data_IF_573879320154
#
_entry.id   IF_573879320154
#
_cell.length_a   1.000
_cell.length_b   1.000
_cell.length_c   1.000
_cell.angle_alpha   90.00
_cell.angle_beta   90.00
_cell.angle_gamma   90.00
#
_symmetry.space_group_name_H-M   'P 1'
#
loop_
_entity.id
_entity.type
_entity.pdbx_description
1 polymer ?
#
# COMPACT_ATOMS: atom_id res chain seq x y z
N UNK A 1 -3.66 -13.94 -14.40
CA UNK A 1 -3.07 -14.84 -14.04
C UNK A 1 -1.07 -14.34 -14.09
N UNK A 2 -0.40 -14.99 -12.57
CA UNK A 2 0.70 -14.71 -12.57
C UNK A 2 1.49 -15.39 -13.61
N UNK A 3 2.46 -14.45 -14.27
CA UNK A 3 3.50 -15.38 -15.25
C UNK A 3 4.93 -15.66 -14.93
N UNK A 4 5.02 -14.51 -14.19
CA UNK A 4 7.06 -14.96 -13.39
C UNK A 4 6.86 -14.00 -12.22
N UNK A 5 7.96 -14.02 -11.24
CA UNK A 5 8.04 -14.08 -10.23
C UNK A 5 7.31 -13.80 -8.97
N UNK A 6 6.99 -15.18 -8.62
CA UNK A 6 5.95 -16.08 -7.72
C UNK A 6 6.83 -15.69 -6.29
N UNK A 7 8.18 -15.57 -6.18
CA UNK A 7 9.42 -15.20 -4.95
C UNK A 7 8.88 -14.05 -4.51
N UNK A 8 8.73 -13.21 -5.50
CA UNK A 8 8.83 -11.76 -4.90
C UNK A 8 7.30 -11.00 -5.19
N UNK A 9 6.10 -11.89 -5.04
CA UNK A 9 4.66 -11.66 -5.28
C UNK A 9 3.98 -10.65 -4.25
N UNK A 10 4.73 -10.39 -2.45
CA UNK A 10 4.84 -9.97 -1.98
C UNK A 10 5.42 -8.13 -1.67
N UNK A 11 6.20 -8.22 -2.96
CA UNK A 11 6.78 -6.84 -3.11
C UNK A 11 5.93 -5.44 -2.56
N UNK A 12 6.21 -4.52 -1.78
CA UNK A 12 5.53 -3.27 -1.14
C UNK A 12 5.26 -2.65 -2.81
N UNK A 13 3.78 -2.11 -3.43
CA UNK A 13 4.27 -1.21 -4.06
C UNK A 13 3.52 0.45 -3.80
N UNK A 14 4.63 1.27 -3.90
CA UNK A 14 4.34 3.03 -3.32
C UNK A 14 3.54 3.60 -4.78
N UNK A 15 4.10 3.30 -5.70
CA UNK A 15 2.84 3.97 -6.90
C UNK A 15 2.64 2.61 -8.10
N UNK A 16 2.39 3.55 -8.79
CA UNK A 16 2.00 2.93 -10.11
C UNK A 16 2.46 4.14 -11.66
N UNK A 17 2.76 3.49 -12.56
CA UNK A 17 3.07 4.17 -13.57
C UNK A 17 2.62 3.61 -15.11
N UNK A 18 1.70 4.17 -16.11
CA UNK A 18 1.34 3.75 -17.20
C UNK A 18 2.39 3.49 -18.34
N UNK A 19 3.09 2.60 -18.99
CA UNK A 19 4.06 2.40 -20.02
C UNK A 19 3.11 2.67 -21.36
N UNK A 20 2.25 3.80 -21.72
CA UNK A 20 2.23 4.49 -22.41
C UNK A 20 2.53 5.00 -24.03
N UNK A 21 3.88 5.61 -23.05
CA UNK A 21 4.91 6.10 -24.18
C UNK A 21 6.10 5.51 -24.57
N UNK A 22 7.28 6.17 -25.52
CA UNK A 22 8.12 5.24 -26.10
C UNK A 22 9.31 5.02 -24.57
N UNK A 23 9.79 3.86 -24.97
CA UNK A 23 10.78 3.62 -23.75
C UNK A 23 11.57 4.48 -23.19
N UNK A 24 12.51 5.60 -23.92
CA UNK A 24 13.14 6.61 -24.06
C UNK A 24 12.25 7.46 -22.75
N UNK A 25 11.02 7.73 -23.18
CA UNK A 25 10.29 8.82 -22.20
C UNK A 25 10.00 7.90 -21.12
N UNK A 26 9.73 6.32 -20.93
CA UNK A 26 9.32 6.33 -20.30
C UNK A 26 9.95 5.92 -19.08
N UNK A 27 11.47 5.77 -19.08
CA UNK A 27 12.51 5.69 -18.05
C UNK A 27 12.34 6.11 -17.20
N UNK A 28 11.99 7.62 -18.18
CA UNK A 28 11.74 8.82 -16.75
C UNK A 28 10.79 8.94 -15.58
N UNK A 29 9.59 8.15 -15.72
CA UNK A 29 8.96 7.85 -15.15
C UNK A 29 8.56 6.49 -14.10
N UNK A 30 9.51 5.70 -14.14
CA UNK A 30 10.21 4.39 -13.16
C UNK A 30 10.01 5.59 -11.76
N UNK A 31 9.69 4.75 -10.84
CA UNK A 31 9.42 5.21 -9.56
C UNK A 31 10.22 3.80 -9.09
N UNK A 32 10.83 4.52 -7.55
CA UNK A 32 11.41 3.28 -6.10
C UNK A 32 9.60 2.30 -6.06
N UNK A 33 9.67 1.53 -6.27
CA UNK A 33 8.65 0.18 -5.68
C UNK A 33 7.38 0.55 -6.88
N UNK A 34 7.64 1.10 -7.82
CA UNK A 34 6.30 1.67 -8.47
C UNK A 34 5.76 0.03 -9.88
N UNK A 35 4.70 -0.06 -9.78
CA UNK A 35 3.99 -1.04 -10.56
C UNK A 35 4.11 -0.40 -11.86
N UNK A 36 4.59 -1.22 -13.09
CA UNK A 36 4.42 -0.87 -14.42
C UNK A 36 2.95 -1.50 -14.55
N UNK A 37 2.34 -0.55 -15.48
CA UNK A 37 1.08 -1.11 -16.50
C UNK A 37 1.44 -0.98 -17.79
N UNK A 38 1.42 -2.24 -18.51
CA UNK A 38 1.61 -1.68 -19.96
C UNK A 38 0.60 -2.63 -20.44
N UNK A 39 0.31 -2.87 -21.73
CA UNK A 39 -0.04 -4.21 -22.42
C UNK A 39 1.02 -4.73 -22.79
N UNK A 40 0.17 -6.22 -23.27
CA UNK A 40 1.40 -6.99 -23.18
C UNK A 40 1.83 -7.41 -24.50
N UNK A 41 1.51 -6.88 -25.47
CA UNK A 41 2.33 -6.37 -26.83
C UNK A 41 3.59 -5.55 -26.89
N UNK A 42 3.60 -4.84 -25.38
CA UNK A 42 4.60 -3.68 -25.57
C UNK A 42 6.12 -4.49 -24.95
N UNK A 43 6.83 -5.22 -25.85
CA UNK A 43 7.85 -5.96 -25.52
C UNK A 43 9.41 -4.66 -25.42
N UNK A 44 8.64 -3.75 -25.59
CA UNK A 44 9.99 -2.53 -25.47
C UNK A 44 9.85 -1.97 -24.03
N UNK A 45 8.79 -1.80 -23.49
CA UNK A 45 8.36 -1.49 -21.98
C UNK A 45 8.93 -2.63 -20.99
N UNK A 46 8.33 -3.40 -21.60
CA UNK A 46 8.90 -4.63 -20.07
C UNK A 46 9.92 -4.80 -20.36
N UNK A 47 10.63 -5.47 -21.29
CA UNK A 47 12.38 -5.48 -21.59
C UNK A 47 12.98 -4.58 -20.54
N UNK A 48 12.84 -3.63 -21.32
CA UNK A 48 13.69 -1.84 -20.74
C UNK A 48 13.03 -1.71 -19.11
N UNK A 49 11.75 -2.09 -18.86
CA UNK A 49 11.55 -1.99 -17.28
C UNK A 49 12.11 -3.03 -16.39
N UNK A 50 12.51 -3.95 -16.88
CA UNK A 50 13.49 -5.27 -16.18
C UNK A 50 14.46 -4.52 -16.08
N UNK A 51 15.27 -4.21 -17.15
CA UNK A 51 16.42 -3.52 -17.68
C UNK A 51 17.56 -2.91 -16.65
N UNK A 52 15.98 -1.74 -16.57
CA UNK A 52 15.72 -0.42 -15.25
C UNK A 52 15.91 -1.44 -14.18
N UNK A 53 14.94 -2.45 -13.68
CA UNK A 53 14.93 -2.95 -12.35
C UNK A 53 16.52 -3.51 -12.08
N UNK A 54 17.36 -3.35 -12.80
CA UNK A 54 18.92 -4.32 -12.70
C UNK A 54 20.01 -3.61 -12.55
N UNK A 55 19.63 -2.44 -13.25
CA UNK A 55 20.26 -0.97 -13.28
C UNK A 55 20.37 -0.05 -12.18
N UNK A 56 21.70 0.17 -11.42
CA UNK A 56 22.15 0.81 -10.10
C UNK A 56 21.91 2.22 -10.65
N UNK A 57 21.17 2.51 -12.01
CA UNK A 57 21.42 4.00 -12.33
C UNK A 57 19.84 4.59 -12.71
N UNK A 58 19.14 3.35 -12.50
CA UNK A 58 17.40 3.38 -12.08
C UNK A 58 16.44 3.19 -10.53
N UNK A 59 15.45 3.47 -10.41
CA UNK A 59 14.75 2.74 -9.47
C UNK A 59 14.40 1.37 -9.25
N UNK A 60 14.15 0.80 -8.25
CA UNK A 60 13.89 -0.65 -8.51
C UNK A 60 12.39 -0.31 -8.64
N UNK A 61 11.51 -1.66 -9.37
CA UNK A 61 10.39 -1.64 -9.34
C UNK A 61 10.02 -2.95 -8.88
N UNK A 62 8.63 -2.84 -8.34
CA UNK A 62 7.61 -3.99 -7.15
C UNK A 62 7.33 -4.75 -8.25
N UNK A 63 6.80 -4.54 -9.69
CA UNK A 63 6.13 -5.62 -10.47
C UNK A 63 6.01 -4.79 -12.04
N UNK A 64 4.87 -6.04 -12.73
CA UNK A 64 4.58 -5.10 -13.71
C UNK A 64 3.44 -5.74 -13.88
N UNK A 65 2.32 -5.31 -14.76
CA UNK A 65 0.90 -5.88 -15.02
C UNK A 65 0.46 -5.61 -16.79
N UNK A 66 0.25 -6.69 -17.07
CA UNK A 66 0.20 -6.41 -18.74
C UNK A 66 -1.33 -6.87 -18.66
N UNK A 67 -2.18 -5.95 -19.55
CA UNK A 67 -2.98 -5.88 -19.87
C UNK A 67 -3.57 -6.06 -21.27
N UNK A 68 -4.99 -6.43 -21.55
CA UNK A 68 -5.48 -6.50 -22.51
C UNK A 68 -6.01 -8.05 -23.00
N UNK A 69 -5.33 -8.82 -22.18
CA UNK A 69 -5.56 -10.38 -22.03
C UNK A 69 -4.63 -10.67 -22.94
N UNK A 70 -3.69 -9.97 -23.20
CA UNK A 70 -1.99 -10.04 -24.00
C UNK A 70 -0.80 -11.00 -23.68
N UNK A 71 -0.38 -11.83 -23.94
CA UNK A 71 0.64 -12.41 -23.57
C UNK A 71 2.18 -12.10 -24.44
N UNK A 72 3.12 -11.36 -23.80
CA UNK A 72 4.07 -11.58 -25.06
C UNK A 72 4.63 -12.73 -25.67
N UNK A 73 5.18 -12.45 -27.11
CA UNK A 73 5.44 -13.29 -28.01
C UNK A 73 6.81 -14.47 -27.17
N UNK A 74 6.80 -15.78 -27.57
CA UNK A 74 8.07 -16.83 -27.16
C UNK A 74 9.05 -16.56 -26.95
N UNK A 75 9.54 -15.63 -27.96
CA UNK A 75 11.02 -14.76 -27.63
C UNK A 75 11.39 -13.67 -26.64
N UNK A 76 10.59 -13.01 -26.36
CA UNK A 76 9.63 -12.20 -25.29
C UNK A 76 10.33 -13.03 -24.00
N UNK A 77 8.93 -14.09 -24.05
CA UNK A 77 8.95 -14.92 -22.91
C UNK A 77 10.42 -15.79 -22.36
N UNK A 78 11.07 -16.21 -23.32
CA UNK A 78 12.23 -16.85 -23.19
C UNK A 78 13.40 -15.68 -22.52
N UNK A 79 13.46 -14.58 -23.06
CA UNK A 79 14.21 -13.36 -22.45
C UNK A 79 13.90 -13.16 -21.00
N UNK A 80 12.88 -13.10 -20.46
CA UNK A 80 12.39 -13.10 -19.48
C UNK A 80 12.53 -14.16 -18.32
N UNK A 81 12.91 -15.08 -18.86
CA UNK A 81 12.98 -16.59 -17.73
C UNK A 81 14.42 -16.99 -17.77
N UNK A 82 15.24 -16.28 -18.93
CA UNK A 82 16.37 -16.24 -18.36
C UNK A 82 17.09 -15.14 -17.59
N UNK A 83 16.28 -14.60 -17.00
CA UNK A 83 16.43 -13.40 -15.89
C UNK A 83 16.79 -14.15 -14.51
N UNK A 84 17.66 -13.79 -13.70
CA UNK A 84 17.88 -14.62 -12.35
C UNK A 84 16.84 -14.09 -11.06
N UNK A 85 16.29 -12.80 -11.39
CA UNK A 85 15.73 -12.27 -9.99
C UNK A 85 14.91 -11.67 -10.78
N UNK A 86 13.65 -11.29 -11.43
CA UNK A 86 12.45 -11.76 -11.54
C UNK A 86 11.17 -10.73 -10.85
N UNK A 87 11.35 -9.30 -10.93
CA UNK A 87 9.64 -9.27 -9.83
C UNK A 87 8.37 -9.49 -10.78
N UNK A 88 7.46 -10.14 -9.93
CA UNK A 88 6.17 -10.36 -10.35
C UNK A 88 5.53 -9.40 -11.65
N UNK A 89 5.42 -10.59 -12.49
CA UNK A 89 4.85 -10.30 -13.85
C UNK A 89 3.42 -10.69 -14.04
N UNK A 90 2.26 -10.23 -14.20
CA UNK A 90 0.76 -10.80 -14.04
C UNK A 90 0.41 -10.10 -14.97
N UNK A 91 -0.52 -11.38 -15.88
CA UNK A 91 -1.80 -10.67 -16.87
C UNK A 91 -3.16 -10.52 -16.22
N UNK A 92 -3.42 -9.68 -16.72
CA UNK A 92 -5.16 -9.55 -17.15
C UNK A 92 -5.85 -9.39 -18.32
N UNK A 93 -7.37 -9.54 -18.12
CA UNK A 93 -7.93 -8.99 -19.41
C UNK A 93 -8.19 -7.89 -19.42
N UNK A 94 -9.02 -7.08 -18.61
CA UNK A 94 -9.08 -6.24 -18.66
C UNK A 94 -7.75 -4.86 -19.33
N UNK A 95 -8.38 -4.06 -20.02
CA UNK A 95 -7.82 -2.76 -20.72
C UNK A 95 -7.02 -1.96 -19.46
N UNK A 96 -5.39 -1.48 -19.81
CA UNK A 96 -4.91 -0.20 -19.43
C UNK A 96 -5.52 0.79 -18.48
N UNK A 97 -6.29 0.79 -18.77
CA UNK A 97 -7.57 2.49 -18.40
C UNK A 97 -8.13 1.94 -17.17
N UNK A 98 -9.17 0.62 -17.04
CA UNK A 98 -9.53 0.08 -16.68
C UNK A 98 -8.89 -0.27 -14.97
N UNK A 99 -7.60 -1.33 -15.62
CA UNK A 99 -6.71 -1.63 -14.38
C UNK A 99 -6.24 -0.37 -13.58
N UNK A 100 -5.72 0.93 -14.47
CA UNK A 100 -4.61 2.18 -13.76
C UNK A 100 -6.27 2.33 -12.83
N UNK A 101 -7.35 2.49 -13.11
CA UNK A 101 -8.36 3.47 -12.06
C UNK A 101 -8.32 2.23 -10.75
N UNK A 102 -8.72 1.18 -11.31
CA UNK A 102 -9.19 0.19 -10.26
C UNK A 102 -8.18 0.07 -8.85
N UNK A 103 -6.52 0.11 -9.45
CA UNK A 103 -5.34 0.01 -8.91
C UNK A 103 -5.20 1.45 -7.86
N UNK A 104 -5.67 2.15 -9.13
CA UNK A 104 -5.80 4.07 -8.14
C UNK A 104 -6.71 4.17 -7.22
N UNK A 105 -7.66 3.56 -6.78
CA UNK A 105 -9.25 3.04 -5.92
C UNK A 105 -8.76 2.28 -5.20
N UNK A 106 -7.56 1.77 -5.00
CA UNK A 106 -7.02 0.49 -3.64
C UNK A 106 -6.88 1.50 -2.42
N UNK A 107 -7.91 1.31 -1.64
CA UNK A 107 -7.33 2.53 -0.57
C UNK A 107 -6.25 1.85 0.56
N UNK A 108 -5.66 2.32 0.73
CA UNK A 108 -3.97 2.44 1.73
C UNK A 108 -4.51 2.72 2.89
N UNK A 109 -5.90 3.32 3.29
CA UNK A 109 -5.85 2.94 4.54
C UNK A 109 -6.26 1.85 5.12
N UNK A 110 -6.01 1.48 6.59
CA UNK A 110 -6.57 0.19 7.14
C UNK A 110 -8.00 0.42 7.33
N UNK A 111 -8.58 -0.86 7.31
CA UNK A 111 -9.97 -0.60 7.85
C UNK A 111 -10.63 -1.65 8.34
N UNK A 112 -11.50 -1.80 9.52
CA UNK A 112 -11.72 -2.96 10.30
C UNK A 112 -11.88 -4.18 9.37
N UNK A 113 -12.22 -4.30 8.46
CA UNK A 113 -12.80 -5.75 7.90
C UNK A 113 -11.48 -6.41 7.01
N UNK A 114 -10.32 -5.48 7.09
CA UNK A 114 -9.09 -6.39 6.41
C UNK A 114 -7.97 -6.24 7.50
N UNK A 115 -8.01 -7.50 7.88
CA UNK A 115 -7.23 -8.38 8.95
C UNK A 115 -6.07 -8.41 8.66
N UNK A 116 -5.45 -8.86 7.27
CA UNK A 116 -4.17 -9.33 6.56
C UNK A 116 -3.76 -7.83 6.85
N UNK A 117 -3.90 -7.08 6.48
CA UNK A 117 -3.24 -5.02 6.63
C UNK A 117 -3.11 -4.76 8.31
N UNK A 118 -4.22 -5.29 9.58
CA UNK A 118 -4.28 -4.72 10.57
C UNK A 118 -2.94 -5.69 11.45
N UNK A 119 -2.84 -7.24 10.69
CA UNK A 119 -1.96 -7.88 11.46
C UNK A 119 -0.19 -7.73 11.10
N UNK A 120 -0.26 -7.28 9.47
CA UNK A 120 1.12 -6.88 8.90
C UNK A 120 1.79 -5.41 9.32
N UNK A 121 0.70 -4.72 10.05
CA UNK A 121 0.84 -3.27 10.37
C UNK A 121 1.32 -3.81 12.14
N UNK A 122 0.73 -4.37 12.45
CA UNK A 122 0.88 -5.08 14.20
C UNK A 122 2.27 -5.43 14.11
N UNK A 123 2.64 -6.29 13.54
CA UNK A 123 4.17 -7.50 13.28
C UNK A 123 5.60 -6.18 12.62
N UNK A 124 4.95 -5.44 12.03
CA UNK A 124 5.86 -3.88 11.77
C UNK A 124 5.91 -3.01 12.69
N UNK A 125 5.04 -2.74 13.25
CA UNK A 125 5.26 -2.00 14.57
C UNK A 125 5.90 -2.58 15.59
N UNK A 126 5.94 -3.89 16.29
CA UNK A 126 6.64 -4.76 17.08
C UNK A 126 7.89 -5.25 16.29
N UNK A 127 8.22 -5.16 15.07
CA UNK A 127 9.60 -4.88 14.43
C UNK A 127 10.34 -4.39 14.88
N UNK A 128 9.96 -2.76 14.87
CA UNK A 128 10.72 -1.62 14.17
C UNK A 128 10.45 -0.60 15.50
N UNK A 129 9.33 -0.76 16.51
CA UNK A 129 9.56 0.24 17.53
C UNK A 129 9.83 -0.60 19.03
N UNK A 130 10.54 -0.01 19.69
CA UNK A 130 11.14 -0.46 21.12
C UNK A 130 10.21 0.25 21.80
N UNK A 131 9.19 -0.54 22.16
CA UNK A 131 8.14 0.09 23.06
C UNK A 131 8.70 0.20 24.53
N UNK A 132 9.91 -0.54 25.03
CA UNK A 132 10.81 0.14 26.65
C UNK A 132 11.28 1.41 26.28
N UNK A 133 12.15 1.47 25.18
CA UNK A 133 12.67 2.83 24.84
C UNK A 133 11.72 4.17 24.54
N UNK A 134 10.67 3.94 23.80
CA UNK A 134 9.52 4.95 23.93
C UNK A 134 8.51 5.37 25.21
N UNK A 135 8.77 4.10 26.08
CA UNK A 135 8.00 4.34 27.52
C UNK A 135 8.76 5.28 28.25
N UNK A 136 10.18 4.95 28.35
CA UNK A 136 11.30 5.98 29.05
C UNK A 136 11.22 7.41 28.60
N UNK A 137 11.19 7.25 27.12
CA UNK A 137 11.16 8.70 26.12
C UNK A 137 9.79 9.48 26.82
N UNK A 138 8.54 9.18 27.19
CA UNK A 138 7.44 9.54 27.49
C UNK A 138 7.65 10.09 28.64
N UNK A 139 7.22 11.56 28.54
CA UNK A 139 7.70 12.19 30.15
C UNK A 139 5.95 11.96 30.21
N UNK A 140 5.59 11.55 31.36
CA UNK A 140 4.14 11.36 32.03
C UNK A 140 4.18 12.78 32.79
N UNK A 141 2.96 13.72 31.94
CA UNK A 141 3.18 14.79 32.75
C UNK A 141 1.56 14.70 34.11
N UNK A 142 2.17 14.67 35.19
CA UNK A 142 0.53 14.57 35.85
C UNK A 142 -0.07 15.91 35.74
N UNK A 143 -1.59 14.97 35.21
CA UNK A 143 -1.96 16.54 34.54
C UNK A 143 -3.05 16.64 36.23
N UNK A 144 -2.98 17.27 36.96
CA UNK A 144 -3.62 17.64 38.18
C UNK A 144 -4.85 17.69 38.03
N UNK A 145 -5.59 18.05 36.98
CA UNK A 145 -6.95 17.75 36.62
C UNK A 145 -7.59 17.08 35.89
N UNK A 146 -8.70 16.48 36.00
CA UNK A 146 -9.48 15.91 35.12
C UNK A 146 -10.18 16.76 33.62
N UNK A 147 -9.94 16.82 32.64
CA UNK A 147 -10.46 17.55 31.48
C UNK A 147 -12.27 17.17 31.97
N UNK A 148 -12.89 18.15 31.46
CA UNK A 148 -14.21 18.24 31.68
C UNK A 148 -14.72 17.16 30.30
N UNK A 149 -14.03 16.76 29.37
CA UNK A 149 -14.00 15.63 28.45
C UNK A 149 -13.81 13.95 29.19
N UNK A 150 -12.62 14.21 29.92
CA UNK A 150 -11.91 12.77 30.37
C UNK A 150 -13.14 12.89 31.78
N UNK A 151 -13.49 13.60 32.34
CA UNK A 151 -14.79 13.51 33.35
C UNK A 151 -15.83 13.08 32.62
N UNK A 152 -16.30 13.90 31.48
CA UNK A 152 -17.59 12.67 30.82
C UNK A 152 -17.33 11.25 30.22
N UNK A 153 -15.98 11.08 29.96
CA UNK A 153 -15.68 9.89 29.62
C UNK A 153 -15.92 8.72 30.54
N UNK A 154 -15.18 9.32 31.32
CA UNK A 154 -15.28 8.59 33.14
C UNK A 154 -16.70 8.04 33.42
N UNK A 155 -17.59 9.32 33.56
CA UNK A 155 -18.83 9.26 34.14
C UNK A 155 -19.86 8.35 33.25
N UNK A 156 -19.84 8.13 31.50
CA UNK A 156 -20.26 7.61 30.96
C UNK A 156 -19.27 5.83 31.13
N UNK A 157 -18.56 5.66 31.11
CA UNK A 157 -17.88 4.32 31.87
C UNK A 157 -18.16 4.31 32.74
N UNK A 158 -18.25 4.85 33.75
CA UNK A 158 -18.71 4.10 35.19
C UNK A 158 -20.58 3.64 34.73
N UNK A 159 -20.80 5.05 34.37
CA UNK A 159 -22.42 4.30 34.19
C UNK A 159 -23.16 3.18 33.13
N UNK A 160 -21.81 2.97 32.02
CA UNK A 160 -22.08 1.62 31.79
C UNK A 160 -21.79 0.08 31.99
N UNK A 161 -20.40 0.57 33.04
CA UNK A 161 -20.13 -0.62 33.89
C UNK A 161 -21.16 -0.83 34.91
N UNK A 162 -22.09 0.12 35.63
CA UNK A 162 -22.92 -0.04 36.84
C UNK A 162 -24.49 0.47 36.34
N UNK A 163 -24.44 -0.16 34.86
CA UNK A 163 -25.70 0.08 34.24
C UNK A 163 -26.60 0.78 35.03
N UNK A 164 -26.18 1.95 35.19
CA UNK A 164 -27.01 3.66 35.52
C UNK A 164 -27.31 4.40 34.07
N UNK A 165 -28.39 4.99 33.91
CA UNK A 165 -28.93 5.61 33.26
C UNK A 165 -28.47 7.46 33.77
N UNK A 166 -27.74 8.39 32.51
CA UNK A 166 -27.06 9.48 33.19
C UNK A 166 -28.45 10.41 32.11
N UNK A 167 -28.73 10.99 33.16
CA UNK A 167 -29.75 12.42 32.24
C UNK A 167 -28.55 13.51 32.40
N UNK A 168 -28.68 14.18 30.85
CA UNK A 168 -27.65 15.24 30.78
C UNK A 168 -29.01 15.98 30.46
N UNK A 169 -28.74 17.28 31.18
CA UNK A 169 -30.04 18.19 31.04
C UNK A 169 -29.77 18.80 29.76
N UNK A 170 -30.44 19.61 29.01
CA UNK A 170 -30.72 19.79 27.45
C UNK A 170 -29.49 21.32 27.77
N UNK A 171 -28.97 21.37 27.63
CA UNK A 171 -27.95 22.60 27.28
C UNK A 171 -27.90 23.44 26.49
N UNK A 172 -28.71 24.65 26.65
CA UNK A 172 -28.83 25.88 25.11
C UNK A 172 -27.47 25.79 24.75
N UNK A 173 -27.34 25.26 23.49
CA UNK A 173 -25.94 24.80 22.43
C UNK A 173 -25.80 25.75 21.45
N UNK A 174 -25.94 27.37 22.33
CA UNK A 174 -25.22 28.48 21.92
C UNK A 174 -23.99 29.12 21.94
N UNK A 175 -22.80 28.13 22.80
CA UNK A 175 -22.05 28.63 22.72
C UNK A 175 -20.74 27.58 22.39
N UNK A 176 -20.08 27.44 21.48
CA UNK A 176 -18.83 27.23 20.60
C UNK A 176 -18.74 26.97 19.87
#
# INVERSE_FOLDING_TARGET
KLLFGEKNINNQVDSFSVGAMQLRNYLQHITEKGLVITPGDRADIILGALQANLSVNYPSISGIVLTGGIIPEDTIMKLIEGLSDIVPIASVEEGTYLIANRIGAIKSKIYADNIKKIETSIQAFQKYVNLDELSEKLVTFEVDGITPRMFQYNLLKQARKERKHIVLPEGNDDRV
#
